data_IF_847096821625
#
_entry.id   IF_847096821625
#
_cell.length_a   1.000
_cell.length_b   1.000
_cell.length_c   1.000
_cell.angle_alpha   90.00
_cell.angle_beta   90.00
_cell.angle_gamma   90.00
#
_symmetry.space_group_name_H-M   'P 1'
#
loop_
_entity.id
_entity.type
_entity.pdbx_description
1 polymer ?
#
# COMPACT_ATOMS: atom_id res chain seq x y z
N UNK A 1 -1.29 4.41 6.61
CA UNK A 1 -2.56 3.17 6.98
C UNK A 1 -1.38 1.98 6.67
N UNK A 2 -1.21 1.79 5.05
CA UNK A 2 -0.36 0.26 4.66
C UNK A 2 0.75 0.42 5.78
N UNK A 3 1.80 1.28 5.93
CA UNK A 3 2.96 1.37 6.28
C UNK A 3 2.53 1.34 7.45
N UNK A 4 1.99 1.49 8.11
CA UNK A 4 1.53 1.31 9.57
C UNK A 4 1.43 -0.30 9.55
N UNK A 5 -0.12 -0.46 9.23
CA UNK A 5 -0.17 -2.31 9.14
C UNK A 5 0.84 -2.80 9.16
N UNK A 6 1.96 -2.46 8.05
CA UNK A 6 3.34 -3.18 7.88
C UNK A 6 3.81 -3.49 8.91
N UNK A 7 4.20 -2.14 9.46
CA UNK A 7 5.51 -1.72 10.41
C UNK A 7 4.64 -2.88 11.43
N UNK A 8 3.15 -2.57 12.21
CA UNK A 8 3.23 -3.65 13.29
C UNK A 8 2.98 -4.98 13.10
N UNK A 9 3.13 -5.33 12.13
CA UNK A 9 2.90 -6.75 11.43
C UNK A 9 4.26 -7.17 11.40
N UNK A 10 5.60 -6.52 11.02
CA UNK A 10 6.77 -6.83 11.24
C UNK A 10 6.71 -6.81 13.00
N UNK A 11 6.72 -5.94 13.47
CA UNK A 11 7.03 -6.33 15.20
C UNK A 11 6.64 -7.24 15.58
N UNK A 12 5.25 -7.73 15.70
CA UNK A 12 4.45 -8.76 16.08
C UNK A 12 4.94 -10.15 15.54
N UNK A 13 5.31 -10.20 14.43
CA UNK A 13 5.93 -11.23 13.79
C UNK A 13 7.58 -11.62 14.72
N UNK A 14 8.28 -10.28 14.69
CA UNK A 14 9.62 -10.29 15.31
C UNK A 14 9.21 -10.92 16.93
N UNK A 15 8.67 -10.24 17.49
CA UNK A 15 8.15 -10.60 18.98
C UNK A 15 8.12 -12.13 19.08
N UNK A 16 6.86 -12.92 18.03
CA UNK A 16 6.83 -14.08 18.30
C UNK A 16 7.87 -14.55 18.17
N UNK A 17 8.34 -14.74 16.80
CA UNK A 17 9.64 -15.60 16.16
C UNK A 17 10.72 -15.39 17.39
N UNK A 18 10.69 -14.08 18.19
CA UNK A 18 12.38 -14.01 19.41
C UNK A 18 11.59 -15.16 20.46
N UNK A 19 10.70 -15.40 21.00
CA UNK A 19 9.60 -16.40 21.60
C UNK A 19 9.80 -17.87 20.96
N UNK A 20 9.85 -18.47 20.11
CA UNK A 20 9.71 -19.56 19.33
C UNK A 20 11.32 -20.44 19.34
N UNK A 21 11.01 -21.71 20.44
CA UNK A 21 11.88 -22.54 20.78
C UNK A 21 11.77 -23.71 20.19
N UNK A 22 11.10 -24.12 19.64
CA UNK A 22 10.28 -25.41 19.47
C UNK A 22 10.06 -25.52 17.86
N UNK A 23 10.00 -26.78 17.31
CA UNK A 23 9.71 -26.96 15.98
C UNK A 23 8.54 -26.53 14.91
N UNK A 24 7.40 -26.77 15.70
CA UNK A 24 5.64 -25.91 15.38
C UNK A 24 5.52 -24.59 15.46
N UNK A 25 6.41 -23.81 16.86
CA UNK A 25 6.47 -22.59 16.68
C UNK A 25 7.19 -21.68 15.60
N UNK A 26 8.61 -22.85 14.93
CA UNK A 26 9.53 -22.58 13.78
C UNK A 26 8.23 -22.98 12.26
N UNK A 27 7.64 -23.99 12.79
CA UNK A 27 6.39 -23.70 11.47
C UNK A 27 5.57 -22.51 11.06
N UNK A 28 4.91 -22.65 12.06
CA UNK A 28 3.71 -20.82 12.08
C UNK A 28 4.83 -19.51 11.60
N UNK A 29 5.76 -19.60 12.11
CA UNK A 29 6.57 -18.36 11.72
C UNK A 29 6.52 -18.56 10.07
N UNK A 30 7.15 -19.20 9.51
CA UNK A 30 7.36 -20.11 8.31
C UNK A 30 6.38 -19.83 7.32
N UNK A 31 5.15 -21.33 7.71
CA UNK A 31 3.83 -21.22 6.83
C UNK A 31 2.93 -20.20 7.08
N UNK A 32 3.51 -19.86 7.90
CA UNK A 32 2.02 -18.41 7.78
C UNK A 32 2.45 -16.98 8.57
N UNK A 33 3.21 -17.14 9.24
CA UNK A 33 3.29 -14.98 9.55
C UNK A 33 4.52 -14.68 8.43
N UNK A 34 5.32 -15.43 7.65
CA UNK A 34 6.68 -14.62 6.61
C UNK A 34 5.21 -14.50 5.15
N UNK A 35 4.71 -15.43 4.88
CA UNK A 35 3.52 -15.37 3.89
C UNK A 35 3.04 -13.95 4.27
N UNK A 36 1.49 -13.89 5.21
CA UNK A 36 1.26 -12.89 5.39
C UNK A 36 2.14 -11.53 5.52
N UNK A 37 3.06 -11.44 5.90
CA UNK A 37 4.18 -10.39 5.51
C UNK A 37 4.20 -9.92 5.24
N UNK A 38 4.04 -11.02 3.84
CA UNK A 38 4.97 -10.58 2.42
C UNK A 38 3.58 -10.64 1.59
N UNK A 39 2.25 -10.79 2.17
CA UNK A 39 0.87 -9.92 1.21
C UNK A 39 0.85 -8.95 1.74
N UNK A 40 1.02 -8.69 3.44
CA UNK A 40 1.10 -6.90 3.77
C UNK A 40 1.59 -6.12 2.98
N UNK A 41 3.27 -6.33 2.69
CA UNK A 41 4.13 -5.87 2.16
C UNK A 41 3.77 -5.33 0.63
N UNK A 42 3.07 -6.53 -0.58
CA UNK A 42 2.75 -6.15 -1.80
C UNK A 42 1.38 -5.73 -1.81
N UNK A 43 0.43 -5.56 -0.58
CA UNK A 43 -0.41 -4.42 -0.35
C UNK A 43 -0.38 -2.98 -0.10
N UNK A 44 0.99 -2.65 0.78
CA UNK A 44 1.57 -1.50 0.95
C UNK A 44 1.79 -0.78 -0.70
N UNK A 45 2.90 -1.57 -1.17
CA UNK A 45 3.22 -1.19 -2.34
C UNK A 45 2.20 -0.66 -3.48
N UNK A 46 1.36 -1.88 -3.24
CA UNK A 46 0.26 -1.95 -4.33
C UNK A 46 -0.38 -0.18 -4.60
N UNK A 47 -1.08 0.05 -2.94
CA UNK A 47 -2.01 1.30 -2.35
C UNK A 47 -0.98 2.21 -2.71
N UNK A 48 0.51 2.16 -2.78
CA UNK A 48 1.30 3.35 -2.95
C UNK A 48 1.67 3.69 -4.34
N UNK A 49 1.09 2.89 -5.49
CA UNK A 49 1.39 2.84 -7.02
C UNK A 49 -0.16 3.27 -7.50
N UNK A 50 -1.21 3.14 -6.33
CA UNK A 50 -2.70 3.31 -6.59
C UNK A 50 -2.79 4.71 -6.28
N UNK A 51 -2.51 4.81 -5.25
CA UNK A 51 -2.31 6.59 -4.89
C UNK A 51 -1.82 7.60 -5.79
N UNK A 52 -0.69 7.34 -6.57
CA UNK A 52 0.23 8.08 -7.30
C UNK A 52 -0.80 8.00 -8.64
N UNK A 53 -0.97 7.18 -9.11
CA UNK A 53 -2.18 6.94 -10.83
C UNK A 53 -3.22 7.82 -9.82
N UNK A 54 -4.27 7.36 -9.03
CA UNK A 54 -5.27 8.40 -8.92
C UNK A 54 -4.48 9.89 -8.77
N UNK A 55 -3.64 10.03 -7.87
CA UNK A 55 -3.71 11.62 -8.13
C UNK A 55 -2.94 12.77 -9.63
N UNK A 56 -2.79 11.54 -10.31
CA UNK A 56 -2.09 11.75 -11.80
C UNK A 56 -3.60 11.91 -12.58
N UNK A 57 -4.51 11.41 -12.46
CA UNK A 57 -6.11 11.02 -12.75
C UNK A 57 -6.46 12.63 -12.29
N UNK A 58 -6.43 12.65 -11.07
CA UNK A 58 -7.21 14.12 -10.92
C UNK A 58 -6.59 15.22 -11.30
N UNK A 59 -5.26 15.06 -11.54
CA UNK A 59 -4.72 16.19 -12.12
C UNK A 59 -4.69 16.54 -13.66
N UNK A 60 -5.35 15.67 -14.30
CA UNK A 60 -5.62 15.28 -15.74
C UNK A 60 -7.00 15.76 -15.82
N UNK A 61 -7.62 15.79 -15.23
CA UNK A 61 -9.00 16.02 -14.94
C UNK A 61 -9.12 17.76 -14.99
N UNK A 62 -8.47 17.98 -13.78
CA UNK A 62 -8.25 19.56 -13.31
C UNK A 62 -8.06 20.04 -14.68
N UNK A 63 -6.98 19.54 -15.47
CA UNK A 63 -6.11 20.52 -16.62
C UNK A 63 -7.67 20.24 -17.59
N UNK A 64 -8.23 19.39 -17.74
CA UNK A 64 -9.15 19.11 -18.73
C UNK A 64 -10.34 20.22 -18.80
N UNK A 65 -10.74 20.02 -17.52
CA UNK A 65 -11.79 21.57 -17.03
C UNK A 65 -11.13 22.87 -17.37
N UNK A 66 -9.72 23.47 -17.00
CA UNK A 66 -9.27 24.44 -17.12
C UNK A 66 -9.45 24.66 -18.74
N UNK A 67 -9.00 23.58 -19.80
CA UNK A 67 -8.62 23.99 -21.19
C UNK A 67 -10.15 24.22 -21.26
N UNK A 68 -11.50 23.43 -21.19
CA UNK A 68 -12.52 23.75 -21.66
C UNK A 68 -13.01 24.91 -21.33
N UNK A 69 -12.80 25.36 -19.79
CA UNK A 69 -13.06 26.50 -19.64
C UNK A 69 -12.68 27.96 -20.20
N UNK A 70 -11.33 27.82 -21.01
CA UNK A 70 -10.69 28.59 -21.57
C UNK A 70 -11.47 28.55 -22.97
N UNK A 71 -11.29 27.49 -23.74
CA UNK A 71 -11.96 27.40 -25.15
C UNK A 71 -13.72 28.05 -25.22
N UNK A 72 -14.42 27.96 -23.84
CA UNK A 72 -15.54 28.28 -23.76
C UNK A 72 -15.92 29.90 -23.32
N UNK A 73 -14.31 30.62 -23.14
CA UNK A 73 -13.93 31.91 -23.17
C UNK A 73 -14.12 32.63 -24.67
N UNK A 74 -13.01 31.87 -25.42
CA UNK A 74 -12.61 32.17 -26.66
C UNK A 74 -13.95 32.52 -27.93
N UNK A 75 -14.53 31.76 -27.62
CA UNK A 75 -15.93 31.30 -28.91
C UNK A 75 -16.57 32.15 -28.40
N UNK A 76 -17.17 33.09 -27.33
CA UNK A 76 -17.78 34.24 -26.62
C UNK A 76 -17.08 35.63 -27.49
#
# INVERSE_FOLDING_TARGET
MFDEVFGMAVLCTGNFREGVRDTFGASIVDDVLDPILKEVDSLRIFNAAFTEQSLNIDKALADARTHEFKDSRWTR
#
